data_IF_494100810840
#
_entry.id   IF_494100810840
#
_cell.length_a   1.000
_cell.length_b   1.000
_cell.length_c   1.000
_cell.angle_alpha   90.00
_cell.angle_beta   90.00
_cell.angle_gamma   90.00
#
_symmetry.space_group_name_H-M   'P 1'
#
loop_
_entity.id
_entity.type
_entity.pdbx_description
1 polymer ?
#
# COMPACT_ATOMS: atom_id res chain seq x y z
N UNK A 1 2.61 18.40 2.18
CA UNK A 1 1.76 18.44 1.11
C UNK A 1 0.83 16.74 1.45
N UNK A 2 0.39 16.74 1.07
CA UNK A 2 -0.78 15.18 1.26
C UNK A 2 0.31 14.09 0.66
N UNK A 3 -0.10 13.98 -0.79
CA UNK A 3 0.72 13.31 -1.91
C UNK A 3 2.06 12.92 -1.43
N UNK A 4 2.80 13.73 -1.83
CA UNK A 4 4.28 13.85 -1.51
C UNK A 4 4.90 13.20 0.14
N UNK A 5 3.94 13.28 1.46
CA UNK A 5 4.09 12.43 2.61
C UNK A 5 3.97 11.00 2.24
N UNK A 6 2.27 10.81 1.38
CA UNK A 6 1.86 9.44 1.22
C UNK A 6 3.25 8.78 0.14
N UNK A 7 3.58 9.29 -0.94
CA UNK A 7 4.72 8.66 -2.06
C UNK A 7 6.38 8.71 -0.52
N UNK A 8 6.55 9.53 0.24
CA UNK A 8 7.86 9.68 1.12
C UNK A 8 7.26 8.14 2.27
N UNK A 9 6.76 8.05 2.69
CA UNK A 9 5.90 6.70 3.44
C UNK A 9 5.85 5.89 2.81
N UNK A 10 5.55 5.44 1.38
CA UNK A 10 5.04 4.55 0.67
C UNK A 10 6.94 3.93 0.35
N UNK A 11 7.79 5.13 -0.12
CA UNK A 11 8.79 4.59 -0.66
C UNK A 11 9.78 4.19 0.37
N UNK A 12 9.73 4.91 1.90
CA UNK A 12 10.15 4.62 2.92
C UNK A 12 9.86 2.96 3.11
N UNK A 13 8.39 2.25 3.12
CA UNK A 13 7.95 1.24 3.35
C UNK A 13 9.02 -0.30 2.41
N UNK A 14 8.35 0.22 0.85
CA UNK A 14 9.09 -0.47 -0.05
C UNK A 14 10.83 -0.83 0.21
N UNK A 15 11.45 0.40 0.57
CA UNK A 15 12.58 0.15 0.43
C UNK A 15 13.06 -0.72 1.93
N UNK A 16 12.73 -0.47 2.51
CA UNK A 16 13.23 -1.24 3.75
C UNK A 16 12.37 -2.45 3.80
N UNK A 17 11.49 -3.05 3.33
CA UNK A 17 10.52 -4.22 3.46
C UNK A 17 10.79 -5.23 2.19
N UNK A 18 11.20 -4.36 0.93
CA UNK A 18 11.02 -5.03 -0.17
C UNK A 18 10.32 -5.85 -0.57
N UNK A 19 8.90 -5.17 -0.45
CA UNK A 19 8.03 -6.19 -0.94
C UNK A 19 7.16 -6.36 -2.05
N UNK A 20 6.85 -7.57 -2.41
CA UNK A 20 6.20 -7.92 -3.72
C UNK A 20 5.28 -7.15 -3.91
N UNK A 21 4.02 -7.10 -2.87
CA UNK A 21 2.76 -6.18 -2.79
C UNK A 21 2.79 -5.03 -1.97
N UNK A 22 2.10 -3.83 -2.18
CA UNK A 22 2.17 -2.44 -1.52
C UNK A 22 0.51 -2.62 -1.14
N UNK A 23 -0.42 -2.69 -0.42
CA UNK A 23 -1.49 -2.81 -0.07
C UNK A 23 -2.41 -1.27 0.39
N UNK A 24 -3.20 -0.62 -0.53
CA UNK A 24 -3.73 0.82 -0.02
C UNK A 24 -4.60 0.67 0.02
N UNK A 25 -5.06 0.85 2.05
CA UNK A 25 -6.75 0.91 2.25
C UNK A 25 -6.85 1.88 3.00
N UNK A 26 -8.25 2.15 3.70
CA UNK A 26 -8.32 3.73 4.99
C UNK A 26 -9.43 4.35 3.65
N UNK A 27 -10.38 4.58 4.47
CA UNK A 27 -11.45 5.64 3.52
C UNK A 27 -10.66 7.00 2.73
N UNK A 28 -9.41 7.55 3.73
CA UNK A 28 -9.22 8.45 2.33
C UNK A 28 -9.36 8.09 0.52
N UNK A 29 -7.92 6.43 0.81
CA UNK A 29 -7.51 5.92 -0.76
C UNK A 29 -9.03 5.74 -1.30
N UNK A 30 -9.91 4.66 -0.58
CA UNK A 30 -11.19 4.82 -1.42
C UNK A 30 -11.96 5.56 -1.44
N UNK A 31 -12.19 6.56 -1.16
CA UNK A 31 -12.78 8.23 -1.83
C UNK A 31 -11.71 8.31 -3.12
N UNK A 32 -10.40 7.96 -3.26
CA UNK A 32 -9.52 8.93 -4.13
C UNK A 32 -8.76 7.96 -4.90
N UNK A 33 -9.62 7.12 -5.87
CA UNK A 33 -8.79 5.78 -6.97
C UNK A 33 -7.00 6.44 -6.98
N UNK A 34 -7.29 7.30 -7.61
CA UNK A 34 -5.71 8.68 -8.03
C UNK A 34 -4.58 8.48 -7.58
N UNK A 35 -5.23 7.91 -6.11
CA UNK A 35 -3.97 8.14 -5.20
C UNK A 35 -3.40 6.67 -5.24
N UNK A 36 -3.74 5.29 -5.56
CA UNK A 36 -3.16 4.55 -6.35
C UNK A 36 -2.00 4.21 -7.63
N UNK A 37 -2.89 5.00 -7.99
CA UNK A 37 -2.39 5.46 -9.30
C UNK A 37 -0.86 6.05 -9.55
N UNK A 38 -1.11 7.20 -8.68
CA UNK A 38 0.05 8.44 -8.64
C UNK A 38 1.16 7.38 -7.50
N UNK A 39 0.81 6.51 -6.79
CA UNK A 39 1.79 5.63 -5.61
C UNK A 39 2.32 5.04 -6.66
N UNK A 40 1.91 4.34 -7.68
CA UNK A 40 2.40 3.34 -8.53
C UNK A 40 2.90 3.96 -10.03
N UNK A 41 2.84 5.38 -10.22
CA UNK A 41 4.05 5.91 -11.21
C UNK A 41 4.92 6.35 -10.66
N UNK A 42 4.68 6.79 -9.36
CA UNK A 42 5.88 7.91 -8.53
C UNK A 42 6.70 7.15 -7.85
N UNK A 43 6.37 6.04 -7.30
CA UNK A 43 7.28 4.89 -6.18
C UNK A 43 8.52 5.01 -6.92
N UNK A 44 9.19 5.24 -7.92
CA UNK A 44 10.57 4.64 -8.39
C UNK A 44 11.29 5.92 -8.07
N UNK A 45 10.76 7.00 -7.59
CA UNK A 45 11.15 8.37 -7.18
C UNK A 45 11.81 8.11 -5.51
N UNK A 46 11.02 7.67 -4.70
CA UNK A 46 10.64 7.78 -3.61
C UNK A 46 11.35 6.31 -2.54
N UNK A 47 11.31 5.09 -3.21
CA UNK A 47 12.17 4.04 -3.07
C UNK A 47 13.64 3.47 -3.41
N UNK A 48 14.60 2.52 -3.14
CA UNK A 48 15.19 1.63 -3.90
C UNK A 48 14.94 0.99 -5.53
N UNK A 49 15.94 1.37 -6.16
CA UNK A 49 15.38 0.87 -7.62
C UNK A 49 14.93 -0.79 -7.63
N UNK A 50 15.56 -1.03 -7.03
CA UNK A 50 15.36 -2.77 -7.09
C UNK A 50 14.16 -3.23 -6.56
N UNK A 51 13.54 -2.57 -5.55
CA UNK A 51 12.51 -2.79 -4.59
C UNK A 51 11.42 -2.09 -5.14
N UNK A 52 11.53 -0.84 -5.84
CA UNK A 52 10.51 -0.18 -6.42
C UNK A 52 10.00 -0.98 -7.99
N UNK A 53 11.20 -1.47 -8.58
CA UNK A 53 10.51 -2.20 -10.09
C UNK A 53 9.60 -3.49 -9.54
N UNK A 54 9.98 -4.27 -8.11
CA UNK A 54 9.32 -5.45 -7.94
C UNK A 54 7.88 -5.02 -6.94
N UNK A 55 8.03 -3.96 -6.39
CA UNK A 55 6.57 -3.93 -5.81
C UNK A 55 5.10 -3.97 -6.90
N UNK A 56 4.19 -4.77 -6.74
CA UNK A 56 2.84 -3.95 -6.94
C UNK A 56 1.72 -3.35 -6.46
N UNK A 57 1.55 -2.41 -6.29
CA UNK A 57 0.99 -1.16 -5.35
C UNK A 57 -0.66 -1.60 -6.54
N UNK A 58 -1.46 -2.07 -4.82
CA UNK A 58 -2.74 -1.95 -4.88
C UNK A 58 -3.71 -1.76 -4.39
N UNK A 59 -4.99 -1.65 -4.19
CA UNK A 59 -6.13 -0.99 -3.69
C UNK A 59 -6.46 -1.95 -2.79
N UNK A 60 -7.24 -2.25 -1.43
CA UNK A 60 -7.74 -3.06 -0.80
C UNK A 60 -9.15 -3.43 -0.78
N UNK A 61 -9.69 -4.80 -1.15
CA UNK A 61 -11.12 -5.14 -1.56
C UNK A 61 -11.67 -5.42 -0.05
N UNK A 62 -11.22 -5.55 0.85
CA UNK A 62 -11.67 -5.75 2.29
C UNK A 62 -12.72 -4.38 2.64
N UNK A 63 -14.06 -4.40 3.25
CA UNK A 63 -14.96 -4.13 3.29
C UNK A 63 -14.86 -3.91 5.14
N UNK A 64 -14.39 -5.10 6.26
CA UNK A 64 -14.15 -5.06 7.21
C UNK A 64 -12.70 -5.94 7.52
N UNK A 65 -11.60 -4.57 7.12
CA UNK A 65 -10.94 -5.85 7.14
C UNK A 65 -10.37 -6.32 8.49
N UNK A 66 -10.69 -5.47 9.84
CA UNK A 66 -10.61 -6.24 11.09
C UNK A 66 -11.36 -7.38 11.48
N UNK A 67 -12.42 -6.91 11.33
CA UNK A 67 -13.51 -8.25 11.48
C UNK A 67 -13.12 -9.65 10.94
N UNK A 68 -13.03 -9.31 9.20
CA UNK A 68 -12.48 -10.12 8.22
C UNK A 68 -10.92 -11.09 8.98
N UNK A 69 -10.25 -10.05 9.50
CA UNK A 69 -8.85 -10.89 10.31
C UNK A 69 -8.91 -11.40 11.39
N UNK A 70 -10.06 -11.07 12.30
CA UNK A 70 -10.65 -11.78 13.37
C UNK A 70 -11.01 -13.35 13.41
N UNK A 71 -11.94 -13.06 12.44
CA UNK A 71 -12.41 -14.48 11.90
C UNK A 71 -11.46 -15.42 11.37
N UNK A 72 -10.49 -14.85 10.82
CA UNK A 72 -9.43 -15.30 10.15
C UNK A 72 -8.56 -16.22 11.33
N UNK A 73 -8.11 -15.59 12.50
CA UNK A 73 -7.77 -15.80 13.16
C UNK A 73 -8.10 -16.84 14.05
N UNK A 74 -9.39 -16.94 14.54
CA UNK A 74 -10.32 -17.63 15.03
C UNK A 74 -10.27 -18.91 14.57
N UNK A 75 -10.07 -19.26 13.54
CA UNK A 75 -10.43 -19.99 12.05
C UNK A 75 -9.10 -21.05 12.47
N UNK A 76 -7.84 -20.69 12.94
CA UNK A 76 -6.75 -20.85 13.05
C UNK A 76 -6.25 -21.78 14.44
N UNK A 77 -7.13 -21.37 15.23
CA UNK A 77 -7.09 -21.85 16.72
C UNK A 77 -7.53 -23.02 17.12
#
# INVERSE_FOLDING_TARGET
RFEEALLSASGTLVTLFNPETLVLGGGIVSANPYLVEMVTEQIQAYALPEAAKRVTVVQTRLKDAPLEGAKYLEELL
#
